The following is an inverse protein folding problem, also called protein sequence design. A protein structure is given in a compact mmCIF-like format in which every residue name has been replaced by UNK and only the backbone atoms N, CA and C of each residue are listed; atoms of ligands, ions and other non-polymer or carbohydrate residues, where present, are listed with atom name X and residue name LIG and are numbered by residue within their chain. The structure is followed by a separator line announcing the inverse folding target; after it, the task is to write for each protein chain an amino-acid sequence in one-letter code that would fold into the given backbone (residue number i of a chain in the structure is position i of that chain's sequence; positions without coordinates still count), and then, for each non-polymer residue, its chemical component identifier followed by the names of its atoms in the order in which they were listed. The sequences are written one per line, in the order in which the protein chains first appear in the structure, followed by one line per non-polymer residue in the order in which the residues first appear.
data_IF_805773676850
#
_entry.id   IF_805773676850
#
_cell.length_a   1.000
_cell.length_b   1.000
_cell.length_c   1.000
_cell.angle_alpha   90.00
_cell.angle_beta   90.00
_cell.angle_gamma   90.00
#
_symmetry.space_group_name_H-M   'P 1'
#
loop_
_entity.id
_entity.type
_entity.pdbx_description
1 polymer ?
#
# COMPACT_ATOMS: atom_id res chain seq x y z
N UNK A 1 -3.56 -15.97 35.51
CA UNK A 1 -3.72 -15.16 35.06
C UNK A 1 -4.67 -15.70 34.09
N UNK A 2 -5.82 -14.50 34.61
CA UNK A 2 -7.54 -15.03 34.27
C UNK A 2 -7.91 -14.72 32.89
N UNK A 3 -8.63 -16.21 32.62
CA UNK A 3 -9.46 -16.22 31.16
C UNK A 3 -10.95 -15.15 31.32
N UNK A 4 -10.90 -14.66 30.62
CA UNK A 4 -12.13 -13.56 30.42
C UNK A 4 -12.51 -14.27 29.50
N UNK A 5 -13.77 -14.56 29.61
CA UNK A 5 -14.86 -14.87 28.68
C UNK A 5 -15.26 -13.90 27.65
N UNK A 6 -14.96 -13.46 26.89
CA UNK A 6 -15.47 -12.65 25.44
C UNK A 6 -16.53 -12.74 24.77
N UNK A 7 -17.51 -12.44 24.52
CA UNK A 7 -18.53 -12.51 23.30
C UNK A 7 -17.93 -12.11 21.99
N UNK A 8 -17.80 -13.11 21.01
CA UNK A 8 -16.66 -12.50 20.16
C UNK A 8 -17.70 -12.21 18.79
N UNK A 9 -19.17 -11.76 18.87
CA UNK A 9 -20.20 -11.34 18.18
C UNK A 9 -19.49 -10.02 17.11
N UNK A 10 -19.33 -10.51 16.03
CA UNK A 10 -18.20 -9.35 14.91
C UNK A 10 -17.01 -8.96 15.43
N UNK A 11 -16.32 -8.73 16.55
CA UNK A 11 -15.32 -8.58 16.84
C UNK A 11 -14.11 -9.67 16.43
N UNK A 12 -12.62 -8.81 16.34
CA UNK A 12 -11.48 -9.55 15.97
C UNK A 12 -10.18 -8.90 17.26
N UNK A 13 -9.93 -10.19 18.06
CA UNK A 13 -8.45 -9.86 18.83
C UNK A 13 -7.54 -10.12 18.07
N UNK A 14 -6.78 -9.04 18.18
CA UNK A 14 -4.86 -8.93 18.11
C UNK A 14 -4.12 -8.90 19.08
N UNK A 15 -3.92 -9.41 19.68
CA UNK A 15 -2.43 -9.46 20.81
C UNK A 15 -1.64 -8.99 20.02
N UNK A 16 -1.06 -7.37 20.62
CA UNK A 16 -0.09 -6.67 20.29
C UNK A 16 1.26 -6.58 21.83
N UNK A 17 1.10 -7.23 22.66
CA UNK A 17 2.18 -7.30 23.87
C UNK A 17 3.73 -7.02 23.80
N UNK A 18 4.25 -6.54 23.99
CA UNK A 18 5.40 -5.97 23.36
C UNK A 18 5.87 -5.44 22.32
N UNK A 19 4.86 -4.84 21.47
CA UNK A 19 4.34 -3.65 20.66
C UNK A 19 4.27 -2.39 20.97
N UNK A 20 4.60 -0.98 19.95
CA UNK A 20 4.12 0.07 20.85
C UNK A 20 2.84 0.26 19.05
N UNK A 21 1.41 0.45 19.72
CA UNK A 21 0.57 0.27 18.72
C UNK A 21 0.65 2.09 18.28
N UNK A 22 0.64 2.34 17.30
CA UNK A 22 0.35 3.23 16.68
C UNK A 22 -0.75 3.74 15.38
N UNK A 23 -1.67 4.91 15.20
CA UNK A 23 -1.73 4.91 13.65
C UNK A 23 -1.75 5.04 13.11
N UNK A 24 -2.08 4.37 11.48
CA UNK A 24 -1.26 3.88 10.31
C UNK A 24 -0.92 5.75 9.40
N UNK A 25 0.37 5.29 8.82
CA UNK A 25 1.19 6.76 8.64
C UNK A 25 0.17 7.09 7.36
N UNK A 26 0.27 8.25 6.37
CA UNK A 26 -0.15 8.40 5.07
C UNK A 26 0.53 9.27 5.35
N UNK A 27 0.72 9.19 3.70
CA UNK A 27 1.44 9.59 2.12
C UNK A 27 0.83 10.47 1.64
N UNK A 28 1.29 11.95 1.70
CA UNK A 28 0.80 12.76 0.79
C UNK A 28 0.93 12.71 -0.59
N UNK A 29 1.77 12.44 -0.80
CA UNK A 29 2.25 12.49 -2.26
C UNK A 29 3.07 11.24 -3.18
N UNK A 30 2.41 9.84 -3.32
CA UNK A 30 2.65 8.57 -4.02
C UNK A 30 2.57 8.39 -5.05
N UNK A 31 3.71 7.61 -5.64
CA UNK A 31 3.82 7.19 -7.03
C UNK A 31 4.15 6.31 -7.08
N UNK A 32 2.44 4.91 -7.22
CA UNK A 32 2.59 3.78 -7.43
C UNK A 32 3.61 3.46 -8.72
N UNK A 33 3.24 3.33 -9.36
CA UNK A 33 3.66 3.49 -11.22
C UNK A 33 4.71 3.45 -11.19
N UNK A 34 6.06 4.12 -10.41
CA UNK A 34 7.47 4.49 -10.30
C UNK A 34 7.99 3.09 -10.08
N UNK A 35 8.35 2.57 -11.15
CA UNK A 35 8.80 1.07 -11.21
C UNK A 35 10.53 0.96 -10.65
N UNK A 36 11.39 2.95 -10.38
CA UNK A 36 12.94 3.07 -9.74
C UNK A 36 13.39 2.45 -11.70
N UNK A 37 12.51 2.67 -12.94
CA UNK A 37 13.63 2.77 -13.72
C UNK A 37 14.47 3.79 -14.30
N UNK A 38 15.42 3.88 -14.93
CA UNK A 38 16.40 4.65 -15.08
C UNK A 38 15.90 6.34 -15.91
N UNK A 39 14.65 6.34 -16.18
CA UNK A 39 14.20 7.87 -16.33
C UNK A 39 12.12 7.42 -16.59
N UNK A 40 11.72 8.35 -16.70
CA UNK A 40 10.37 8.47 -16.91
C UNK A 40 9.36 7.69 -18.57
N UNK A 41 10.32 7.71 -19.70
CA UNK A 41 10.61 7.13 -20.43
C UNK A 41 10.26 5.36 -20.51
N UNK A 42 10.77 4.50 -20.10
CA UNK A 42 11.05 3.29 -20.06
C UNK A 42 9.36 2.98 -18.89
N UNK A 43 9.08 3.83 -18.05
CA UNK A 43 7.48 3.84 -17.39
C UNK A 43 6.65 3.96 -18.02
N UNK A 44 6.79 4.96 -18.88
CA UNK A 44 5.42 4.95 -19.59
C UNK A 44 5.30 4.16 -21.08
N UNK A 45 6.51 3.45 -21.27
CA UNK A 45 6.55 2.42 -22.49
C UNK A 45 6.07 1.18 -22.07
N UNK A 46 5.75 0.93 -20.49
CA UNK A 46 5.50 -0.23 -20.11
C UNK A 46 3.87 -1.01 -20.13
N UNK A 47 3.50 -2.06 -20.82
CA UNK A 47 1.91 -1.97 -20.56
C UNK A 47 1.51 -2.00 -19.88
N UNK A 48 0.01 -1.09 -19.72
CA UNK A 48 -1.19 -1.15 -18.93
C UNK A 48 -1.00 -2.50 -17.66
N UNK A 49 -0.82 -3.69 -18.11
CA UNK A 49 -1.09 -5.10 -17.61
C UNK A 49 0.22 -4.97 -16.57
N UNK A 50 1.12 -5.49 -17.04
CA UNK A 50 2.77 -5.40 -16.43
C UNK A 50 2.47 -3.61 -15.55
N UNK A 51 1.99 -2.91 -15.45
CA UNK A 51 2.35 -1.16 -14.67
C UNK A 51 1.14 -1.68 -13.68
N UNK A 52 0.12 -2.13 -13.63
CA UNK A 52 -0.82 -2.59 -12.33
C UNK A 52 0.25 -3.47 -11.77
N UNK A 53 0.82 -4.55 -11.94
CA UNK A 53 1.38 -5.60 -11.42
C UNK A 53 2.27 -5.28 -10.71
N UNK A 54 3.23 -4.26 -11.33
CA UNK A 54 4.35 -3.20 -10.40
C UNK A 54 3.64 -2.20 -9.19
N UNK A 55 1.94 -1.65 -9.68
CA UNK A 55 1.35 -0.85 -8.66
C UNK A 55 1.11 -1.84 -7.64
N UNK A 56 0.68 -2.87 -7.88
CA UNK A 56 0.65 -4.09 -6.55
C UNK A 56 1.61 -3.91 -5.68
N UNK A 57 2.56 -4.45 -6.02
CA UNK A 57 4.07 -4.65 -5.52
C UNK A 57 4.24 -3.73 -4.48
N UNK A 58 4.23 -2.02 -5.32
CA UNK A 58 4.95 -1.14 -4.54
C UNK A 58 3.41 -0.35 -3.10
N UNK A 59 2.03 -0.90 -3.94
CA UNK A 59 1.06 -1.19 -2.48
C UNK A 59 1.47 -1.81 -1.55
N UNK A 60 2.43 -2.99 -1.71
CA UNK A 60 2.43 -4.23 -0.80
C UNK A 60 3.46 -3.51 0.00
N UNK A 61 4.54 -2.93 -0.31
CA UNK A 61 6.15 -2.38 -0.15
C UNK A 61 5.19 -1.36 1.21
N UNK A 62 4.83 -0.27 0.64
CA UNK A 62 3.71 0.64 0.94
C UNK A 62 3.18 0.23 2.66
N UNK A 63 2.24 -0.35 2.71
CA UNK A 63 1.77 -1.51 3.63
C UNK A 63 2.75 -1.84 4.40
N UNK A 64 3.23 -2.60 4.29
CA UNK A 64 4.33 -3.47 4.97
C UNK A 64 5.25 -2.59 5.60
N UNK A 65 5.04 -0.89 5.52
CA UNK A 65 5.99 0.15 6.01
C UNK A 65 5.32 0.92 6.80
N UNK A 66 4.10 0.42 6.98
CA UNK A 66 3.25 1.13 7.96
C UNK A 66 2.32 2.30 7.80
N UNK A 67 2.60 2.51 5.83
CA UNK A 67 1.47 3.33 5.55
C UNK A 67 -0.07 2.38 5.20
N UNK A 68 -0.83 3.33 5.53
CA UNK A 68 -2.01 2.45 5.31
C UNK A 68 -3.11 3.93 4.23
N UNK A 69 -2.87 4.85 4.26
CA UNK A 69 -3.47 5.47 2.98
C UNK A 69 -2.31 6.52 2.42
N UNK A 70 -2.49 7.24 1.07
CA UNK A 70 -2.02 8.15 0.59
C UNK A 70 -2.88 8.46 -0.71
N UNK A 71 -2.21 9.67 -1.20
CA UNK A 71 -2.80 10.73 -2.64
C UNK A 71 -1.60 10.32 -3.79
N UNK A 72 -2.53 9.32 -4.36
CA UNK A 72 -1.77 9.29 -5.78
C UNK A 72 -1.49 10.29 -6.46
N UNK A 73 -0.24 10.64 -6.87
CA UNK A 73 0.10 11.89 -7.94
C UNK A 73 1.04 11.48 -9.30
N UNK A 74 0.01 10.63 -10.11
CA UNK A 74 0.25 10.28 -11.20
C UNK A 74 -0.13 9.70 -12.39
N UNK A 75 -0.82 10.38 -13.30
CA UNK A 75 -1.39 9.99 -14.61
C UNK A 75 -0.50 8.62 -15.30
N UNK A 76 -0.97 7.69 -15.22
CA UNK A 76 -0.63 6.47 -16.30
C UNK A 76 -1.35 6.88 -17.76
N UNK A 77 -0.23 7.29 -19.06
CA UNK A 77 -0.86 7.42 -19.67
C UNK A 77 -1.93 6.54 -20.43
N UNK A 78 -2.90 6.68 -19.82
CA UNK A 78 -4.27 5.56 -20.66
C UNK A 78 -4.56 5.36 -21.88
N UNK A 79 -3.88 5.83 -22.81
CA UNK A 79 -3.31 5.91 -24.05
C UNK A 79 -5.14 5.82 -24.74
N UNK A 80 -5.34 7.50 -25.47
CA UNK A 80 -6.19 7.19 -26.50
C UNK A 80 -4.57 8.03 -27.05
N UNK A 81 -4.19 6.84 -28.25
CA UNK A 81 -4.23 6.79 -29.92
C UNK A 81 -3.43 5.70 -30.20
#
# INVERSE_FOLDING_TARGET
MGSYNWNSNGTQRIDCRGMTLMPGLIDAHLHLSWNNAAGVEPINMMPIEEHTLVCVEMAKLLLDSGFTAGRGALRPNLGWM
#
